data_IF_587205084689
#
_entry.id   IF_587205084689
#
_cell.length_a   1.000
_cell.length_b   1.000
_cell.length_c   1.000
_cell.angle_alpha   90.00
_cell.angle_beta   90.00
_cell.angle_gamma   90.00
#
_symmetry.space_group_name_H-M   'P 1'
#
loop_
_entity.id
_entity.type
_entity.pdbx_description
1 polymer ?
#
# COMPACT_ATOMS: atom_id res chain seq x y z
N UNK A 1 23.22 21.85 -18.41
CA UNK A 1 22.11 21.83 -19.15
C UNK A 1 21.50 20.18 -20.01
N UNK A 2 20.46 20.35 -20.49
CA UNK A 2 19.99 19.02 -20.58
C UNK A 2 19.38 19.02 -22.34
N UNK A 3 19.47 17.93 -23.50
CA UNK A 3 19.50 17.52 -24.44
C UNK A 3 18.71 16.28 -25.16
N UNK A 4 17.48 16.70 -25.80
CA UNK A 4 17.40 15.49 -26.24
C UNK A 4 17.46 15.60 -27.65
N UNK A 5 18.64 14.39 -28.46
CA UNK A 5 18.64 14.63 -30.31
C UNK A 5 17.98 13.41 -30.42
N UNK A 6 17.16 13.64 -31.85
CA UNK A 6 16.75 12.88 -32.51
C UNK A 6 17.37 12.16 -33.71
N UNK A 7 17.83 11.05 -33.77
CA UNK A 7 18.66 10.59 -34.87
C UNK A 7 18.56 9.37 -35.50
N UNK A 8 18.50 9.35 -36.57
CA UNK A 8 18.60 7.89 -37.88
C UNK A 8 19.78 7.21 -36.87
N UNK A 9 19.69 5.51 -37.77
CA UNK A 9 20.27 4.92 -36.91
C UNK A 9 21.73 5.06 -37.96
N UNK A 10 22.90 5.67 -37.30
CA UNK A 10 24.05 5.78 -38.41
C UNK A 10 24.99 5.87 -37.08
N UNK A 11 25.79 4.94 -37.40
CA UNK A 11 27.51 4.48 -37.21
C UNK A 11 28.40 5.70 -36.96
N UNK A 12 28.76 6.06 -35.79
CA UNK A 12 29.88 7.21 -35.97
C UNK A 12 28.88 8.76 -35.51
N UNK A 13 27.51 8.73 -35.41
CA UNK A 13 27.23 10.06 -35.15
C UNK A 13 27.03 10.31 -33.37
N UNK A 14 27.10 9.58 -32.14
CA UNK A 14 27.68 9.92 -31.81
C UNK A 14 28.70 10.41 -31.38
N UNK A 15 29.61 9.70 -31.53
CA UNK A 15 31.56 10.27 -31.83
C UNK A 15 31.11 11.67 -32.19
N UNK A 16 30.62 12.31 -33.72
CA UNK A 16 30.87 12.86 -34.14
C UNK A 16 29.94 14.37 -33.52
N UNK A 17 28.88 14.11 -32.26
CA UNK A 17 28.49 14.88 -31.62
C UNK A 17 29.68 15.03 -30.59
N UNK A 18 30.21 13.75 -29.88
CA UNK A 18 31.03 14.09 -28.91
C UNK A 18 32.30 15.12 -29.30
N UNK A 19 32.99 15.12 -30.16
CA UNK A 19 34.08 15.82 -31.12
C UNK A 19 33.66 17.44 -31.08
N UNK A 20 32.30 17.22 -31.39
CA UNK A 20 31.53 18.72 -31.39
C UNK A 20 31.51 19.47 -30.30
N UNK A 21 30.80 18.58 -28.74
CA UNK A 21 31.57 19.06 -27.87
C UNK A 21 32.78 19.52 -27.26
N UNK A 22 33.61 18.60 -27.52
CA UNK A 22 35.02 18.90 -27.07
C UNK A 22 35.24 19.94 -27.72
N UNK A 23 35.57 20.22 -29.23
CA UNK A 23 35.73 21.60 -30.13
C UNK A 23 35.42 22.16 -28.79
N UNK A 24 34.41 22.58 -28.53
CA UNK A 24 33.52 24.31 -27.90
C UNK A 24 33.99 23.79 -26.85
N UNK A 25 34.99 23.18 -26.15
CA UNK A 25 35.37 22.96 -24.43
C UNK A 25 34.13 22.49 -23.37
N UNK A 26 33.00 21.95 -24.05
CA UNK A 26 32.32 21.90 -23.01
C UNK A 26 31.55 20.70 -22.35
N UNK A 27 31.96 20.60 -20.94
CA UNK A 27 31.92 19.65 -20.44
C UNK A 27 30.64 18.76 -19.96
N UNK A 28 30.46 17.54 -20.84
CA UNK A 28 29.63 16.16 -20.56
C UNK A 28 29.91 15.37 -19.28
N UNK A 29 28.62 15.29 -18.84
CA UNK A 29 28.38 14.83 -16.95
C UNK A 29 27.91 13.42 -17.34
N UNK A 30 26.95 13.45 -18.59
CA UNK A 30 26.31 12.27 -19.28
C UNK A 30 25.66 12.03 -20.94
N UNK A 31 25.59 10.67 -20.67
CA UNK A 31 25.22 10.09 -22.21
C UNK A 31 24.31 9.37 -22.07
N UNK A 32 22.53 9.62 -22.52
CA UNK A 32 21.95 7.90 -22.07
C UNK A 32 21.48 8.21 -23.79
N UNK A 33 21.31 7.10 -24.22
CA UNK A 33 20.76 6.15 -25.59
C UNK A 33 19.68 5.53 -24.68
N UNK A 34 18.17 5.75 -25.30
CA UNK A 34 17.17 5.22 -24.64
C UNK A 34 16.88 4.65 -25.51
N UNK A 35 17.09 4.36 -27.16
CA UNK A 35 16.33 3.63 -28.30
C UNK A 35 17.58 4.49 -29.08
N UNK A 36 17.58 3.26 -30.25
CA UNK A 36 18.46 3.66 -31.64
C UNK A 36 18.40 5.19 -32.10
N UNK A 37 17.39 5.66 -32.26
CA UNK A 37 16.88 6.82 -32.30
C UNK A 37 17.01 8.12 -31.70
N UNK A 38 17.16 7.99 -30.26
CA UNK A 38 17.33 8.92 -29.48
C UNK A 38 18.27 9.00 -28.01
N UNK A 39 19.33 10.02 -28.47
CA UNK A 39 20.35 10.34 -27.48
C UNK A 39 20.09 11.44 -26.63
N UNK A 40 20.04 11.18 -25.45
CA UNK A 40 19.88 12.23 -24.32
C UNK A 40 21.91 12.41 -24.11
N UNK A 41 22.00 14.04 -24.04
CA UNK A 41 22.85 14.55 -23.24
C UNK A 41 23.21 15.75 -22.14
N UNK A 42 23.50 15.29 -21.57
CA UNK A 42 23.97 16.02 -19.90
C UNK A 42 24.93 16.96 -20.08
N UNK A 43 25.47 18.59 -20.10
CA UNK A 43 26.44 19.17 -20.02
C UNK A 43 26.63 20.27 -18.87
N UNK A 44 27.30 20.68 -18.73
CA UNK A 44 27.48 22.04 -18.09
C UNK A 44 26.71 23.24 -18.15
N UNK A 45 26.28 24.28 -18.07
CA UNK A 45 25.43 25.41 -18.11
C UNK A 45 26.59 26.15 -19.10
N UNK A 46 25.90 26.48 -19.87
CA UNK A 46 26.70 27.38 -21.09
C UNK A 46 25.57 28.54 -21.42
N UNK A 47 26.44 29.67 -22.05
CA UNK A 47 26.31 31.41 -22.53
C UNK A 47 25.15 30.99 -23.34
N UNK A 48 23.95 31.67 -23.58
CA UNK A 48 22.71 31.83 -24.65
C UNK A 48 22.81 31.46 -25.99
N UNK A 49 24.33 32.27 -26.35
CA UNK A 49 24.47 32.56 -27.55
C UNK A 49 25.24 30.96 -27.96
N UNK A 50 26.15 30.88 -26.55
CA UNK A 50 26.96 29.54 -27.66
C UNK A 50 25.82 28.18 -27.39
N UNK A 51 24.86 28.31 -26.30
CA UNK A 51 23.87 27.22 -26.71
C UNK A 51 23.06 27.14 -28.31
N UNK A 52 22.70 28.28 -28.30
CA UNK A 52 21.73 28.69 -30.06
C UNK A 52 22.90 28.15 -30.99
N UNK A 53 23.95 28.36 -30.80
CA UNK A 53 25.00 28.03 -31.72
C UNK A 53 25.17 26.35 -31.52
N UNK A 54 25.25 25.85 -30.34
CA UNK A 54 25.60 24.64 -30.47
C UNK A 54 24.33 24.05 -30.97
N UNK A 55 23.10 24.01 -30.62
CA UNK A 55 21.83 23.69 -31.29
C UNK A 55 21.53 23.77 -32.88
N UNK A 56 22.19 24.87 -33.46
CA UNK A 56 22.37 25.16 -34.84
C UNK A 56 22.97 23.70 -35.49
N UNK A 57 24.23 23.79 -34.82
CA UNK A 57 25.31 22.83 -35.27
C UNK A 57 24.99 21.55 -35.35
N UNK A 58 24.25 20.84 -33.80
CA UNK A 58 23.88 19.55 -33.71
C UNK A 58 22.85 19.14 -34.85
N UNK A 59 22.00 20.17 -35.12
CA UNK A 59 21.16 20.04 -36.48
C UNK A 59 21.54 19.79 -37.56
N UNK A 60 23.00 20.05 -37.89
CA UNK A 60 23.25 20.12 -39.30
C UNK A 60 24.37 18.85 -39.18
N UNK A 61 24.81 18.24 -38.16
CA UNK A 61 24.66 17.13 -38.34
C UNK A 61 24.62 16.11 -38.97
N UNK A 62 24.51 15.17 -40.11
CA UNK A 62 24.67 14.44 -41.14
C UNK A 62 23.30 12.92 -40.17
N UNK A 63 22.01 13.07 -40.16
CA UNK A 63 21.65 12.26 -39.25
C UNK A 63 20.95 12.33 -38.31
N UNK A 64 21.10 13.69 -37.73
CA UNK A 64 19.70 14.24 -36.96
C UNK A 64 19.15 14.41 -37.79
N UNK A 65 17.70 14.49 -36.92
CA UNK A 65 16.13 14.81 -37.61
C UNK A 65 16.02 16.41 -36.75
N UNK A 66 16.14 15.89 -35.16
CA UNK A 66 15.53 16.95 -34.52
C UNK A 66 16.58 17.39 -32.97
N UNK A 67 16.80 18.91 -32.50
CA UNK A 67 17.32 18.64 -31.11
C UNK A 67 16.44 19.40 -30.72
N UNK A 68 15.85 19.04 -28.93
CA UNK A 68 15.00 19.95 -27.96
C UNK A 68 16.09 20.06 -26.89
N UNK A 69 15.18 20.66 -26.03
CA UNK A 69 16.03 20.71 -24.50
C UNK A 69 15.01 20.31 -23.85
N UNK A 70 15.53 19.09 -22.76
CA UNK A 70 14.56 18.57 -21.62
C UNK A 70 14.82 19.28 -20.24
N UNK A 71 14.00 18.55 -19.58
CA UNK A 71 14.03 18.96 -18.32
C UNK A 71 15.22 18.06 -17.34
N UNK A 72 14.73 16.68 -17.57
CA UNK A 72 15.32 16.16 -16.93
C UNK A 72 15.43 14.56 -17.79
N UNK A 73 16.93 13.71 -17.45
CA UNK A 73 17.77 13.00 -18.14
C UNK A 73 16.59 11.61 -17.84
N UNK A 74 16.23 10.68 -19.26
CA UNK A 74 15.56 9.20 -18.73
C UNK A 74 15.69 8.68 -17.50
N UNK A 75 16.98 8.58 -16.76
CA UNK A 75 17.68 7.69 -15.72
C UNK A 75 17.22 8.80 -14.69
N UNK A 76 17.49 10.19 -14.48
CA UNK A 76 16.88 11.48 -13.67
C UNK A 76 15.70 11.07 -13.43
N UNK A 77 14.48 10.88 -14.55
CA UNK A 77 13.11 10.78 -14.07
C UNK A 77 12.16 9.72 -13.32
N UNK A 78 13.40 8.52 -14.23
CA UNK A 78 13.21 7.12 -13.40
C UNK A 78 12.86 7.08 -11.67
N UNK A 79 14.02 7.78 -11.80
CA UNK A 79 14.68 7.92 -10.50
C UNK A 79 14.09 8.76 -9.64
N UNK A 80 13.33 10.34 -10.19
CA UNK A 80 12.24 10.93 -9.31
C UNK A 80 10.94 10.72 -9.32
N UNK A 81 10.51 9.51 -9.82
CA UNK A 81 9.54 8.98 -10.20
C UNK A 81 9.57 7.72 -8.93
N UNK A 82 10.74 6.98 -8.83
CA UNK A 82 10.74 6.43 -7.50
C UNK A 82 10.51 6.85 -5.95
N UNK A 83 11.52 8.07 -6.62
CA UNK A 83 11.17 8.68 -4.87
C UNK A 83 10.05 9.33 -4.93
N UNK A 84 9.30 10.03 -5.58
CA UNK A 84 7.90 10.90 -5.01
C UNK A 84 7.09 9.52 -4.76
N UNK A 85 7.28 8.44 -5.28
CA UNK A 85 6.84 6.96 -5.09
C UNK A 85 6.61 6.72 -3.81
N UNK A 86 8.04 6.61 -3.60
CA UNK A 86 8.60 6.54 -1.54
C UNK A 86 7.73 7.72 -0.90
N UNK A 87 8.27 8.88 -0.89
CA UNK A 87 7.44 10.42 -0.14
C UNK A 87 6.59 9.92 -0.01
N UNK A 88 5.08 9.65 -1.14
CA UNK A 88 3.35 9.68 -0.98
C UNK A 88 3.23 8.44 -0.41
N UNK A 89 4.20 7.54 0.28
CA UNK A 89 3.85 6.28 1.53
C UNK A 89 3.68 6.81 2.65
N UNK A 90 2.45 6.21 2.90
CA UNK A 90 1.76 7.28 4.70
C UNK A 90 2.34 6.66 5.50
N UNK A 91 3.09 5.19 5.55
CA UNK A 91 3.62 4.43 6.60
C UNK A 91 5.59 4.26 6.24
N UNK A 92 5.94 4.71 7.56
CA UNK A 92 7.56 4.37 7.56
C UNK A 92 7.72 3.45 6.88
N UNK A 93 9.03 3.77 5.94
CA UNK A 93 9.69 2.81 5.49
C UNK A 93 11.32 3.44 5.21
N UNK A 94 12.16 2.11 5.43
CA UNK A 94 13.26 2.44 5.24
C UNK A 94 14.00 1.45 4.51
N UNK A 95 14.76 1.97 3.55
CA UNK A 95 15.98 0.64 2.95
C UNK A 95 17.38 -0.08 3.49
N UNK A 96 18.06 -0.95 4.07
CA UNK A 96 18.95 -1.15 4.66
C UNK A 96 20.48 -1.71 3.55
N UNK A 97 21.23 -1.89 3.49
CA UNK A 97 22.29 -2.36 2.88
C UNK A 97 22.38 -3.70 3.23
N UNK A 98 23.20 -4.73 3.15
CA UNK A 98 23.95 -5.96 3.96
C UNK A 98 24.15 -5.76 5.21
N UNK A 99 24.73 -4.32 5.26
CA UNK A 99 25.34 -4.25 6.30
C UNK A 99 24.71 -3.47 7.74
N UNK A 100 23.47 -3.43 7.61
CA UNK A 100 22.05 -2.72 8.08
C UNK A 100 22.39 -1.21 8.26
N UNK A 101 22.87 -0.93 7.12
CA UNK A 101 23.18 0.96 7.30
C UNK A 101 22.17 1.26 6.07
N UNK A 102 21.44 2.66 6.64
CA UNK A 102 20.22 2.44 6.06
C UNK A 102 20.40 3.53 4.63
N UNK A 103 19.53 3.12 3.59
CA UNK A 103 19.96 3.89 2.16
C UNK A 103 19.38 4.92 2.01
N UNK A 104 18.08 4.40 2.00
CA UNK A 104 16.84 5.20 2.02
C UNK A 104 16.00 5.42 3.37
N UNK A 105 15.02 6.26 3.70
CA UNK A 105 14.45 7.00 4.44
C UNK A 105 13.07 7.76 4.26
N UNK A 106 11.90 7.29 3.48
CA UNK A 106 10.54 8.11 3.45
C UNK A 106 10.34 9.08 4.57
N UNK A 107 9.55 10.19 4.21
CA UNK A 107 9.36 11.48 4.95
C UNK A 107 8.52 10.77 6.49
N UNK A 108 7.34 9.59 6.27
CA UNK A 108 7.07 9.29 7.22
C UNK A 108 8.01 8.51 8.24
N UNK A 109 9.08 7.96 7.75
CA UNK A 109 10.12 7.38 8.82
C UNK A 109 10.97 8.24 9.31
N UNK A 110 11.47 9.56 8.54
CA UNK A 110 11.93 11.11 9.31
C UNK A 110 11.55 11.41 10.25
N UNK A 111 9.78 11.55 10.06
CA UNK A 111 8.85 12.02 11.14
C UNK A 111 9.10 11.03 12.29
N UNK A 112 9.01 10.32 12.17
CA UNK A 112 8.93 8.69 13.07
C UNK A 112 9.98 9.18 14.09
N UNK A 113 11.30 9.04 13.52
CA UNK A 113 12.58 9.08 14.28
C UNK A 113 13.23 10.49 14.53
N UNK A 114 12.28 11.67 14.16
CA UNK A 114 12.61 12.88 14.42
C UNK A 114 14.35 13.34 13.60
N UNK A 115 14.85 12.55 12.61
CA UNK A 115 16.12 12.52 11.91
C UNK A 115 15.52 12.86 10.36
N UNK A 116 16.58 14.10 9.96
CA UNK A 116 16.57 14.62 8.38
C UNK A 116 17.46 13.69 7.95
N UNK A 117 16.88 13.31 6.46
CA UNK A 117 17.38 12.28 5.70
C UNK A 117 19.06 12.37 5.52
N UNK A 118 19.69 13.48 5.78
CA UNK A 118 21.42 13.31 5.32
C UNK A 118 22.00 12.92 7.14
N UNK A 119 21.06 12.86 8.60
CA UNK A 119 21.65 12.13 9.10
C UNK A 119 21.00 10.25 9.46
N UNK A 120 19.97 9.93 8.90
CA UNK A 120 19.59 8.75 8.99
C UNK A 120 20.62 8.14 7.68
N UNK A 121 20.70 8.53 6.67
CA UNK A 121 21.69 8.03 5.63
C UNK A 121 23.17 8.02 6.24
N UNK A 122 23.41 6.43 5.60
CA UNK A 122 24.41 5.74 5.49
C UNK A 122 24.98 5.35 7.75
N UNK A 123 23.61 5.68 8.89
CA UNK A 123 23.81 5.36 9.93
C UNK A 123 23.09 3.84 9.99
N UNK A 124 23.49 2.79 11.05
CA UNK A 124 23.32 1.70 11.29
C UNK A 124 21.72 2.12 12.08
N UNK A 125 21.02 1.09 11.64
CA UNK A 125 19.33 0.36 11.81
C UNK A 125 19.30 0.48 13.21
N UNK A 126 20.64 0.00 13.97
CA UNK A 126 20.44 -0.36 15.60
C UNK A 126 20.06 0.50 16.29
N UNK A 127 20.72 1.71 15.48
CA UNK A 127 20.64 3.40 16.64
C UNK A 127 18.80 3.66 16.61
N UNK A 128 17.92 3.34 15.77
CA UNK A 128 16.74 3.92 15.50
C UNK A 128 16.40 2.49 16.03
N UNK A 129 16.52 1.61 16.01
CA UNK A 129 15.51 0.25 16.48
C UNK A 129 16.29 -0.40 16.69
N UNK A 130 15.90 -0.78 18.28
CA UNK A 130 16.73 -2.10 19.25
C UNK A 130 16.11 -3.37 18.67
N UNK A 131 16.66 -4.02 17.61
CA UNK A 131 16.77 -4.95 16.75
C UNK A 131 17.98 -5.77 16.24
N UNK A 132 18.78 -6.60 17.86
CA UNK A 132 20.02 -6.70 17.55
C UNK A 132 20.09 -8.11 16.28
N UNK A 133 18.96 -8.37 15.42
CA UNK A 133 18.97 -9.09 14.38
C UNK A 133 19.23 -8.55 12.88
N UNK A 134 18.59 -6.60 12.71
CA UNK A 134 18.65 -6.41 12.14
C UNK A 134 20.81 -5.37 11.86
N UNK A 135 20.81 -5.51 13.08
CA UNK A 135 22.93 -5.43 12.79
C UNK A 135 23.39 -6.11 11.79
N UNK A 136 22.99 -7.47 12.07
CA UNK A 136 23.59 -8.71 11.39
C UNK A 136 22.69 -9.51 10.20
N UNK A 137 22.33 -8.81 8.99
CA UNK A 137 21.34 -9.03 8.60
C UNK A 137 22.29 -10.38 7.54
N UNK A 138 21.57 -11.78 8.08
CA UNK A 138 22.83 -12.65 7.58
C UNK A 138 22.58 -12.68 6.20
N UNK A 139 23.76 -13.44 5.83
CA UNK A 139 24.53 -13.75 4.18
C UNK A 139 23.31 -15.20 4.33
N UNK A 140 23.45 -15.61 5.16
CA UNK A 140 22.32 -17.33 5.46
C UNK A 140 20.96 -17.05 4.76
N UNK A 141 20.26 -17.22 3.49
CA UNK A 141 19.08 -17.99 3.58
C UNK A 141 17.96 -17.75 4.25
N UNK A 142 17.87 -16.26 4.64
CA UNK A 142 16.10 -15.93 4.21
C UNK A 142 15.95 -15.25 3.40
N UNK A 143 15.04 -16.00 2.87
CA UNK A 143 14.27 -16.11 1.58
C UNK A 143 13.15 -15.84 1.53
N UNK A 144 11.94 -15.39 2.76
CA UNK A 144 10.92 -14.98 3.13
C UNK A 144 10.90 -13.77 3.97
N UNK A 145 10.49 -12.36 3.61
CA UNK A 145 9.95 -11.40 4.94
C UNK A 145 9.45 -12.19 6.05
N UNK A 146 9.97 -11.53 6.38
CA UNK A 146 9.99 -11.52 8.67
C UNK A 146 9.01 -10.80 8.70
N UNK A 147 8.12 -10.88 9.69
CA UNK A 147 7.11 -9.64 10.62
C UNK A 147 7.54 -10.00 12.06
N UNK A 148 7.74 -8.39 12.70
CA UNK A 148 7.79 -8.55 13.67
C UNK A 148 7.23 -8.09 14.78
N UNK A 149 6.83 -7.69 16.34
CA UNK A 149 6.54 -6.64 16.83
C UNK A 149 7.76 -5.91 17.20
N UNK A 150 7.82 -4.42 17.04
CA UNK A 150 8.93 -3.46 17.67
C UNK A 150 7.71 -2.46 18.33
N UNK A 151 8.72 -2.06 19.63
CA UNK A 151 7.94 -0.45 20.13
C UNK A 151 9.41 0.18 19.92
N UNK A 152 8.52 1.68 19.34
CA UNK A 152 9.07 2.57 18.97
C UNK A 152 8.66 4.39 19.66
N UNK A 153 10.03 4.41 20.14
CA UNK A 153 9.22 6.11 20.93
C UNK A 153 7.69 5.59 21.49
N UNK A 154 7.66 4.71 22.59
CA UNK A 154 6.61 3.84 23.18
C UNK A 154 5.53 3.73 22.39
N UNK A 155 5.20 3.50 21.18
CA UNK A 155 4.11 3.03 20.31
C UNK A 155 4.62 1.37 19.55
N UNK A 156 3.86 1.19 19.33
CA UNK A 156 3.64 -0.51 18.89
C UNK A 156 3.61 -0.35 17.56
N UNK A 157 4.06 -0.59 16.94
CA UNK A 157 4.60 -0.88 15.61
C UNK A 157 4.37 -2.54 15.33
N UNK A 158 4.04 -3.40 13.74
CA UNK A 158 4.55 -3.98 13.12
C UNK A 158 5.93 -4.03 12.20
N UNK A 159 6.91 -4.49 12.53
CA UNK A 159 7.56 -4.37 11.47
C UNK A 159 7.73 -5.37 10.15
N UNK A 160 7.76 -5.21 9.15
CA UNK A 160 8.09 -6.21 8.01
C UNK A 160 9.32 -5.60 7.48
N UNK A 161 10.00 -6.64 7.11
CA UNK A 161 10.98 -6.81 6.38
C UNK A 161 11.45 -7.65 5.29
N UNK A 162 11.69 -7.01 4.62
CA UNK A 162 11.13 -7.85 2.68
C UNK A 162 12.75 -7.56 2.52
N UNK A 163 13.52 -8.64 2.13
CA UNK A 163 14.69 -8.53 1.16
C UNK A 163 14.57 -8.40 -0.16
N UNK A 164 15.85 -7.26 -0.42
CA UNK A 164 15.69 -6.82 -1.97
C UNK A 164 16.70 -6.94 -3.00
N UNK A 165 16.72 -7.91 -3.82
CA UNK A 165 17.15 -8.94 -4.78
C UNK A 165 17.38 -8.12 -6.06
N UNK A 166 18.81 -8.04 -6.76
CA UNK A 166 18.70 -7.65 -8.06
C UNK A 166 19.08 -8.75 -8.58
N UNK A 167 18.32 -9.20 -9.94
CA UNK A 167 18.96 -10.17 -10.84
C UNK A 167 20.28 -9.55 -11.17
N UNK A 168 21.15 -11.06 -11.08
CA UNK A 168 23.05 -11.04 -11.26
C UNK A 168 22.51 -10.75 -13.35
N UNK A 169 23.99 -10.51 -13.56
CA UNK A 169 23.95 -10.86 -14.53
C UNK A 169 24.12 -11.73 -15.93
N UNK A 170 23.85 -12.88 -14.29
CA UNK A 170 23.71 -14.44 -15.21
C UNK A 170 22.29 -14.73 -14.37
N UNK A 171 21.45 -15.08 -15.32
CA UNK A 171 19.91 -15.48 -15.01
C UNK A 171 19.57 -16.71 -13.95
N UNK A 172 21.07 -16.57 -12.92
CA UNK A 172 20.37 -18.10 -12.04
C UNK A 172 21.47 -17.63 -10.35
N UNK A 173 21.65 -16.43 -10.72
CA UNK A 173 22.52 -15.91 -9.19
C UNK A 173 21.28 -14.67 -8.67
N UNK A 174 20.41 -14.72 -7.93
CA UNK A 174 19.80 -13.93 -7.57
C UNK A 174 20.89 -13.45 -6.05
N UNK A 175 21.23 -12.34 -5.93
CA UNK A 175 21.72 -11.50 -4.72
C UNK A 175 21.38 -11.07 -4.39
N UNK A 176 21.01 -11.24 -2.68
CA UNK A 176 20.70 -10.50 -2.06
C UNK A 176 21.56 -8.65 -1.73
N UNK A 177 20.88 -7.64 -1.94
CA UNK A 177 21.91 -6.47 -2.00
C UNK A 177 21.23 -5.74 -0.58
N UNK A 178 19.72 -6.05 0.10
CA UNK A 178 19.83 -5.54 1.34
C UNK A 178 18.16 -6.24 1.53
N UNK A 179 17.53 -4.83 2.27
CA UNK A 179 16.22 -5.13 3.13
C UNK A 179 15.65 -3.82 2.76
N UNK A 180 14.12 -3.74 2.54
CA UNK A 180 13.32 -2.90 2.97
C UNK A 180 12.94 -3.31 4.33
N UNK A 181 12.46 -2.15 5.24
CA UNK A 181 11.32 -2.02 6.12
C UNK A 181 10.40 -1.29 6.63
N UNK A 182 9.21 -2.18 6.56
CA UNK A 182 8.39 -1.33 6.30
C UNK A 182 7.42 -1.12 8.30
N UNK A 183 7.22 -0.25 8.83
CA UNK A 183 6.56 -0.07 10.13
C UNK A 183 5.21 0.51 10.18
N UNK A 184 4.32 -0.97 10.16
CA UNK A 184 2.92 -0.29 10.64
C UNK A 184 2.15 -0.28 11.83
N UNK A 185 1.74 0.72 11.86
CA UNK A 185 0.81 1.69 13.15
C UNK A 185 -0.16 0.84 13.66
N UNK A 186 0.01 -0.35 14.76
CA UNK A 186 -1.23 -1.10 14.80
C UNK A 186 -2.81 -0.09 15.37
N UNK A 187 -2.20 1.22 15.78
CA UNK A 187 -3.17 2.54 15.78
C UNK A 187 -3.69 2.60 14.52
N UNK A 188 -3.13 2.59 13.65
CA UNK A 188 -3.50 2.65 12.20
C UNK A 188 -4.36 1.78 11.73
N UNK A 189 -4.24 0.03 12.15
CA UNK A 189 -4.46 -0.81 11.24
C UNK A 189 -6.09 -1.06 11.93
N UNK A 190 -6.31 -0.18 13.31
CA UNK A 190 -7.58 -0.41 13.99
C UNK A 190 -8.80 0.59 12.86
N UNK A 191 -8.02 1.53 11.92
CA UNK A 191 -8.96 2.14 11.31
C UNK A 191 -8.54 1.91 10.01
N UNK A 192 -7.93 1.08 9.52
CA UNK A 192 -7.99 0.39 7.62
C UNK A 192 -8.68 -1.02 8.38
N UNK A 193 -8.52 -2.15 8.87
CA UNK A 193 -9.37 -2.94 9.08
C UNK A 193 -10.97 -2.79 8.82
N UNK A 194 -11.38 -0.78 8.95
CA UNK A 194 -12.84 -0.95 8.78
C UNK A 194 -13.21 -0.57 7.23
N UNK A 195 -11.72 -0.33 5.92
CA UNK A 195 -11.61 0.18 5.24
C UNK A 195 -11.49 -1.40 3.60
N UNK A 196 -10.38 -1.94 4.29
CA UNK A 196 -9.87 -2.90 3.54
C UNK A 196 -10.77 -4.96 4.23
N UNK A 197 -11.61 -4.69 3.25
CA UNK A 197 -12.36 -6.32 2.73
C UNK A 197 -11.04 -7.22 2.71
N UNK A 198 -10.18 -7.49 3.49
CA UNK A 198 -9.24 -8.69 3.55
C UNK A 198 -9.83 -9.52 3.80
N UNK A 199 -10.30 -10.41 2.68
CA UNK A 199 -10.66 -11.98 2.42
C UNK A 199 -9.63 -13.02 3.10
N UNK A 200 -9.40 -12.73 4.42
CA UNK A 200 -8.82 -13.63 5.40
C UNK A 200 -9.51 -15.19 4.91
N UNK A 201 -8.75 -16.26 4.39
CA UNK A 201 -9.79 -17.16 4.12
C UNK A 201 -9.99 -17.72 5.27
N UNK A 202 -9.60 -18.00 6.53
CA UNK A 202 -8.89 -18.53 7.37
C UNK A 202 -10.36 -18.09 8.81
N UNK A 203 -11.39 -18.37 8.18
CA UNK A 203 -12.48 -18.33 9.16
C UNK A 203 -12.48 -18.89 10.53
N UNK A 204 -12.57 -20.00 10.49
CA UNK A 204 -12.34 -20.74 12.13
C UNK A 204 -11.30 -20.90 12.78
N UNK A 205 -10.30 -21.28 11.84
CA UNK A 205 -8.91 -21.04 12.35
C UNK A 205 -8.24 -19.95 13.01
N UNK A 206 -8.68 -18.54 12.93
CA UNK A 206 -8.00 -17.79 13.69
C UNK A 206 -8.84 -17.63 15.25
N UNK A 207 -9.71 -18.92 15.79
CA UNK A 207 -10.03 -18.74 16.91
C UNK A 207 -9.83 -19.85 17.68
N UNK A 208 -8.99 -19.62 18.96
CA UNK A 208 -8.05 -20.50 19.21
C UNK A 208 -8.83 -21.09 20.66
N UNK A 209 -9.30 -22.31 20.29
CA UNK A 209 -10.45 -23.15 21.71
C UNK A 209 -8.91 -24.20 22.42
N UNK A 210 -8.72 -23.26 23.16
CA UNK A 210 -8.51 -24.22 24.19
C UNK A 210 -9.42 -25.46 25.39
N UNK A 211 -10.23 -25.03 25.32
CA UNK A 211 -11.35 -25.55 26.36
C UNK A 211 -12.26 -26.68 25.80
N UNK A 212 -12.60 -27.55 26.07
CA UNK A 212 -13.40 -28.75 25.64
C UNK A 212 -14.91 -27.99 25.24
N UNK A 213 -15.22 -27.71 26.22
CA UNK A 213 -16.55 -26.37 25.62
C UNK A 213 -16.40 -25.62 24.49
N UNK A 214 -15.07 -25.13 24.07
CA UNK A 214 -15.46 -24.34 23.40
C UNK A 214 -15.34 -24.89 21.93
N UNK A 215 -14.16 -25.93 22.04
CA UNK A 215 -14.20 -26.73 20.68
C UNK A 215 -15.84 -27.09 20.47
N UNK A 216 -16.57 -28.03 21.21
CA UNK A 216 -17.76 -28.05 20.66
C UNK A 216 -18.52 -27.04 20.44
N UNK A 217 -18.72 -25.93 20.79
CA UNK A 217 -19.15 -24.50 20.41
C UNK A 217 -18.57 -24.36 18.79
N UNK A 218 -17.62 -24.23 18.50
CA UNK A 218 -17.10 -24.59 17.34
C UNK A 218 -17.16 -25.31 16.36
N UNK A 219 -17.65 -26.40 17.14
CA UNK A 219 -17.61 -27.22 16.14
C UNK A 219 -19.26 -27.52 15.69
N UNK A 220 -20.38 -27.23 16.86
CA UNK A 220 -21.88 -26.64 16.06
C UNK A 220 -21.81 -25.27 15.46
N UNK A 221 -21.08 -24.50 15.67
CA UNK A 221 -21.02 -23.64 14.40
C UNK A 221 -20.78 -23.75 13.22
N UNK A 222 -19.88 -24.80 13.04
CA UNK A 222 -19.09 -24.96 12.08
C UNK A 222 -20.20 -25.81 11.12
N UNK A 223 -20.86 -26.65 11.81
CA UNK A 223 -22.22 -27.48 11.22
C UNK A 223 -23.14 -26.38 10.87
N UNK A 224 -24.14 -25.19 11.43
CA UNK A 224 -24.48 -24.25 11.44
C UNK A 224 -24.53 -23.67 10.36
N UNK A 225 -23.01 -23.23 9.99
CA UNK A 225 -22.68 -22.13 9.27
C UNK A 225 -22.99 -22.49 7.70
N UNK A 226 -23.39 -23.55 7.30
CA UNK A 226 -23.24 -24.66 5.94
C UNK A 226 -24.88 -24.58 5.46
N UNK A 227 -25.65 -24.31 6.57
CA UNK A 227 -27.43 -24.25 6.71
C UNK A 227 -27.97 -22.22 6.06
N UNK A 228 -28.98 -22.33 5.46
CA UNK A 228 -29.33 -21.06 4.84
C UNK A 228 -30.20 -20.43 6.56
N UNK A 229 -30.53 -21.05 7.54
CA UNK A 229 -31.09 -20.22 8.45
C UNK A 229 -30.80 -19.39 9.06
N UNK A 230 -31.30 -18.81 9.77
CA UNK A 230 -30.87 -17.65 10.58
C UNK A 230 -30.27 -18.29 12.23
N UNK A 231 -29.31 -17.61 12.77
CA UNK A 231 -28.62 -18.03 13.77
C UNK A 231 -28.25 -16.46 15.13
N UNK A 232 -28.62 -17.02 16.26
CA UNK A 232 -28.36 -16.28 17.15
C UNK A 232 -27.38 -16.62 17.75
N UNK A 233 -26.39 -15.69 18.39
CA UNK A 233 -24.77 -16.03 19.21
C UNK A 233 -25.60 -15.23 20.83
N UNK A 234 -26.01 -16.46 21.00
CA UNK A 234 -25.92 -15.24 22.77
C UNK A 234 -24.58 -15.69 23.56
N UNK A 235 -24.33 -14.83 25.03
CA UNK A 235 -23.18 -14.81 25.60
C UNK A 235 -22.81 -13.39 25.95
N UNK A 236 -21.71 -13.14 27.20
CA UNK A 236 -21.96 -11.65 27.76
C UNK A 236 -21.20 -10.71 26.51
N UNK A 237 -21.22 -9.48 26.84
CA UNK A 237 -20.11 -8.53 25.83
C UNK A 237 -18.71 -8.76 26.31
N UNK A 238 -17.84 -8.88 24.81
CA UNK A 238 -16.95 -8.95 24.74
C UNK A 238 -16.05 -10.43 24.65
N UNK A 239 -17.49 -11.22 24.27
CA UNK A 239 -16.91 -12.56 24.49
C UNK A 239 -16.67 -13.00 23.13
N UNK A 240 -16.30 -11.92 21.96
CA UNK A 240 -15.80 -12.54 20.48
C UNK A 240 -16.78 -12.93 19.57
N UNK A 241 -17.81 -12.59 20.00
CA UNK A 241 -19.82 -13.36 19.27
C UNK A 241 -19.18 -12.33 17.93
N UNK A 242 -18.41 -11.42 17.23
CA UNK A 242 -18.51 -11.01 15.88
C UNK A 242 -17.47 -11.18 15.66
N UNK A 243 -16.62 -12.13 15.80
CA UNK A 243 -15.72 -12.90 15.16
C UNK A 243 -16.58 -14.24 15.02
N UNK A 244 -17.16 -14.70 15.85
CA UNK A 244 -18.06 -16.19 15.48
C UNK A 244 -19.20 -16.07 14.37
N UNK A 245 -19.99 -14.73 14.28
CA UNK A 245 -20.64 -14.56 13.36
C UNK A 245 -19.76 -14.29 12.23
N UNK A 246 -19.02 -13.59 11.91
CA UNK A 246 -17.90 -13.98 10.73
C UNK A 246 -17.32 -15.01 10.13
N UNK A 247 -16.65 -15.82 10.83
CA UNK A 247 -16.56 -17.10 10.79
C UNK A 247 -17.94 -18.02 9.84
N UNK A 248 -18.53 -17.62 10.76
CA UNK A 248 -20.10 -18.61 10.16
C UNK A 248 -20.36 -17.98 8.37
N UNK A 249 -20.22 -16.58 9.05
CA UNK A 249 -20.32 -16.20 7.06
C UNK A 249 -19.45 -16.75 6.12
N UNK A 250 -17.70 -16.66 6.31
CA UNK A 250 -17.22 -16.84 5.62
C UNK A 250 -17.51 -19.04 5.21
N UNK A 251 -17.83 -19.38 5.64
CA UNK A 251 -17.65 -20.83 5.91
C UNK A 251 -19.26 -20.78 4.79
N UNK A 252 -20.03 -20.05 5.04
CA UNK A 252 -21.73 -20.33 4.04
C UNK A 252 -21.30 -20.03 3.26
N UNK A 253 -22.47 -20.99 2.11
CA UNK A 253 -22.51 -20.74 0.73
C UNK A 253 -22.72 -19.29 0.13
N UNK A 254 -22.91 -17.99 1.30
CA UNK A 254 -22.93 -17.06 1.09
C UNK A 254 -21.61 -16.26 1.69
N UNK A 255 -20.41 -16.58 1.50
CA UNK A 255 -19.02 -16.16 1.62
C UNK A 255 -18.61 -15.09 0.52
N UNK A 256 -19.11 -15.33 -0.48
CA UNK A 256 -19.00 -14.50 -1.22
C UNK A 256 -19.56 -12.94 -1.47
N UNK A 257 -20.53 -12.78 -0.71
CA UNK A 257 -21.24 -11.49 -0.89
C UNK A 257 -21.03 -11.05 0.41
N UNK A 258 -20.88 -9.62 0.52
CA UNK A 258 -20.62 -8.57 2.02
C UNK A 258 -21.16 -9.31 2.53
N UNK A 259 -20.80 -8.65 4.26
CA UNK A 259 -20.75 -9.03 5.84
C UNK A 259 -21.33 -7.95 6.11
N UNK A 260 -22.60 -7.35 6.62
CA UNK A 260 -23.05 -5.80 6.64
C UNK A 260 -23.42 -6.69 8.55
N UNK A 261 -22.27 -5.43 9.67
CA UNK A 261 -22.76 -5.93 10.82
C UNK A 261 -23.59 -4.47 11.09
N UNK A 262 -24.91 -4.58 11.79
CA UNK A 262 -25.58 -3.26 12.75
C UNK A 262 -25.51 -3.53 14.30
N UNK A 263 -25.15 -2.19 14.79
CA UNK A 263 -24.84 -2.17 16.45
C UNK A 263 -26.37 -1.87 16.53
N UNK A 264 -27.48 -2.11 16.87
CA UNK A 264 -28.66 -1.70 16.96
C UNK A 264 -28.27 -1.45 18.72
N UNK A 265 -27.63 -1.17 19.46
CA UNK A 265 -27.55 -0.50 20.54
C UNK A 265 -27.06 0.94 20.80
N UNK A 266 -26.80 1.77 19.17
CA UNK A 266 -25.85 2.80 18.85
C UNK A 266 -27.34 3.90 18.05
N UNK A 267 -28.57 3.21 17.95
CA UNK A 267 -29.62 3.42 17.16
C UNK A 267 -30.87 3.59 17.92
N UNK A 268 -30.98 4.68 18.01
CA UNK A 268 -32.17 5.77 18.99
C UNK A 268 -33.56 4.97 18.17
N UNK A 269 -34.64 4.86 18.99
CA UNK A 269 -35.58 4.21 18.32
C UNK A 269 -36.50 4.88 17.43
N UNK A 270 -36.74 6.10 17.73
CA UNK A 270 -36.89 6.96 16.18
C UNK A 270 -36.40 7.08 15.27
N UNK A 271 -35.33 6.92 15.39
CA UNK A 271 -34.57 6.89 13.98
C UNK A 271 -34.21 5.55 13.17
N UNK A 272 -34.38 4.25 14.17
CA UNK A 272 -34.20 2.98 14.12
C UNK A 272 -34.87 2.79 12.91
N UNK A 273 -36.16 2.86 12.60
CA UNK A 273 -37.25 2.49 11.27
C UNK A 273 -36.35 3.15 9.85
N UNK A 274 -36.43 4.55 10.38
CA UNK A 274 -36.08 5.23 8.62
C UNK A 274 -34.54 4.42 8.58
N UNK A 275 -33.55 3.71 9.12
CA UNK A 275 -32.31 3.93 8.68
C UNK A 275 -32.47 1.87 8.38
N UNK A 276 -33.45 1.71 9.23
CA UNK A 276 -33.66 0.15 8.45
C UNK A 276 -34.38 0.15 7.19
N UNK A 277 -35.43 0.56 7.07
CA UNK A 277 -36.35 0.16 5.94
C UNK A 277 -36.38 1.30 4.93
N UNK A 278 -35.29 2.79 4.99
CA UNK A 278 -35.56 3.65 4.15
C UNK A 278 -36.77 4.45 4.44
N UNK A 279 -36.72 5.30 3.70
CA UNK A 279 -37.90 6.76 3.53
C UNK A 279 -38.06 6.93 2.57
N UNK A 280 -38.82 7.15 1.66
CA UNK A 280 -39.47 7.93 0.32
C UNK A 280 -39.96 9.26 0.92
N UNK A 281 -39.34 10.39 0.06
CA UNK A 281 -39.46 11.80 0.23
C UNK A 281 -40.57 12.50 0.04
N UNK A 282 -40.83 12.89 1.27
CA UNK A 282 -42.45 13.40 1.83
C UNK A 282 -42.75 12.49 2.82
N UNK A 283 -42.11 11.59 3.24
CA UNK A 283 -42.82 10.53 4.36
C UNK A 283 -43.07 10.85 5.91
N UNK A 284 -42.12 12.17 5.82
CA UNK A 284 -42.14 13.21 7.08
C UNK A 284 -41.59 14.52 6.78
N UNK A 285 -41.89 15.64 7.48
CA UNK A 285 -41.92 16.54 7.68
C UNK A 285 -40.44 17.53 6.82
N UNK A 286 -39.96 16.23 7.43
CA UNK A 286 -37.94 16.77 7.42
C UNK A 286 -37.48 15.90 6.27
N UNK A 287 -38.38 15.16 5.46
CA UNK A 287 -38.26 13.48 4.44
C UNK A 287 -37.91 14.40 3.03
N UNK A 288 -36.98 15.65 3.04
CA UNK A 288 -36.35 16.07 1.63
C UNK A 288 -36.30 15.15 0.31
N UNK A 289 -35.27 13.98 1.03
CA UNK A 289 -34.92 13.26 -0.06
C UNK A 289 -35.38 12.03 0.04
N UNK A 290 -35.05 10.98 -0.73
CA UNK A 290 -35.37 9.56 -1.12
C UNK A 290 -33.71 8.70 -0.29
N UNK A 291 -34.31 8.33 0.54
CA UNK A 291 -33.29 7.23 1.38
C UNK A 291 -33.42 5.99 1.79
N UNK A 292 -32.39 4.96 0.58
CA UNK A 292 -32.44 3.47 1.21
C UNK A 292 -32.34 2.92 2.23
N UNK A 293 -33.16 1.93 2.44
CA UNK A 293 -32.90 1.72 4.06
C UNK A 293 -31.52 0.72 4.23
N UNK A 294 -31.28 0.21 5.30
CA UNK A 294 -30.31 -0.57 5.54
C UNK A 294 -30.47 -2.18 4.92
N UNK A 295 -31.38 -2.47 4.70
CA UNK A 295 -32.29 -3.91 4.20
C UNK A 295 -32.12 -3.89 2.97
N UNK A 296 -32.54 -2.86 2.08
CA UNK A 296 -32.18 -2.56 0.51
C UNK A 296 -30.96 -2.47 -0.02
N UNK A 297 -30.31 -1.85 0.78
CA UNK A 297 -28.69 -2.07 0.77
C UNK A 297 -28.36 -3.50 1.04
N UNK A 298 -28.84 -3.60 1.81
CA UNK A 298 -28.35 -5.43 1.76
C UNK A 298 -29.27 -6.70 1.14
N UNK A 299 -29.83 -6.36 0.21
CA UNK A 299 -30.78 -6.82 -0.91
C UNK A 299 -29.60 -7.63 -1.86
N UNK A 300 -28.19 -8.03 -1.33
CA UNK A 300 -27.25 -8.79 -1.85
C UNK A 300 -26.65 -9.27 -1.02
N UNK A 301 -26.02 -8.73 0.11
CA UNK A 301 -26.01 -8.75 1.62
C UNK A 301 -26.49 -9.85 2.24
N UNK A 302 -26.64 -10.79 2.18
CA UNK A 302 -27.45 -11.93 3.15
C UNK A 302 -26.89 -12.33 4.39
N UNK A 303 -26.38 -11.94 5.14
CA UNK A 303 -25.72 -11.85 6.60
C UNK A 303 -25.74 -10.18 7.10
N UNK A 304 -26.44 -10.16 8.23
CA UNK A 304 -26.83 -9.28 9.68
C UNK A 304 -26.33 -10.01 10.61
N UNK A 305 -25.44 -8.70 11.57
CA UNK A 305 -25.25 -9.38 12.85
C UNK A 305 -26.33 -8.68 13.51
N UNK A 306 -26.65 -8.70 14.51
CA UNK A 306 -27.55 -7.56 15.31
C UNK A 306 -26.80 -8.24 17.02
N UNK A 307 -26.49 -6.53 17.43
CA UNK A 307 -26.16 -6.87 18.60
C UNK A 307 -26.78 -6.13 19.81
N UNK A 308 -27.65 -6.36 20.23
CA UNK A 308 -28.50 -5.87 21.61
C UNK A 308 -29.05 -7.12 22.21
N UNK A 309 -29.27 -6.44 23.75
CA UNK A 309 -30.56 -7.53 23.98
C UNK A 309 -32.05 -6.90 24.12
N UNK A 310 -31.84 -5.31 23.85
CA UNK A 310 -33.17 -4.42 23.65
C UNK A 310 -33.19 -4.29 22.11
N UNK A 311 -33.87 -4.97 21.35
CA UNK A 311 -34.12 -4.90 19.63
C UNK A 311 -34.92 -3.94 19.69
N UNK A 312 -35.25 -3.03 19.00
CA UNK A 312 -36.63 -1.93 18.82
C UNK A 312 -37.71 -3.15 18.25
N UNK A 313 -38.96 -2.52 18.43
CA UNK A 313 -39.99 -3.86 18.26
C UNK A 313 -39.82 -4.43 16.94
N UNK A 314 -39.24 -3.05 15.77
CA UNK A 314 -39.74 -3.18 14.05
C UNK A 314 -38.43 -4.30 14.07
N UNK A 315 -37.22 -4.60 14.91
CA UNK A 315 -36.44 -5.67 14.42
C UNK A 315 -36.47 -6.82 15.22
N UNK A 316 -37.86 -7.51 15.69
CA UNK A 316 -37.94 -8.76 16.13
C UNK A 316 -38.30 -9.31 14.85
N UNK A 317 -37.76 -10.43 15.01
CA UNK A 317 -37.81 -11.81 13.99
C UNK A 317 -39.81 -11.81 13.41
N UNK A 318 -40.50 -11.71 14.26
CA UNK A 318 -42.46 -11.84 14.11
C UNK A 318 -42.64 -10.36 13.35
N UNK A 319 -42.31 -9.73 13.50
CA UNK A 319 -42.75 -7.88 12.80
C UNK A 319 -42.92 -8.51 10.80
N UNK A 320 -44.18 -9.11 10.52
CA UNK A 320 -44.64 -8.95 9.49
C UNK A 320 -45.11 -7.86 9.01
N UNK A 321 -44.41 -6.82 8.05
CA UNK A 321 -44.83 -5.49 7.62
C UNK A 321 -46.11 -6.36 7.02
N UNK A 322 -47.48 -6.30 6.76
CA UNK A 322 -48.21 -5.69 6.22
C UNK A 322 -48.70 -4.65 5.56
#
# INVERSE_FOLDING_TARGET
MRLEIFCRDRQGLVRELLDLLVARNIDLYGIEIVALERLYLRFSAIAFEEFRSLMAEIRRTPGVTDVRTVTDMPSERERRVLTSLLEAMPEPVLSIDLKGRIELANPAAQTLFGLDEQRMYHSPIGHLIEDRELSHWPESDIVTSVTRHVVIQGRDFLMEILPIYLPGELEQQIQPVGAMIMLKSTARMGHQLQRINMTDNCGFEHIVAASPKMRQLLNQARKLAVHDAPLLITGETGTGKDMLARACHQRSHRHLQPFLALNCASLPDDVAESELFGHAAGAYPNALENKKGFFEQANGARYYLMKSAKCPRVCRPNYSAS
#
